data_IF_603444728176
#
_entry.id   IF_603444728176
#
_cell.length_a   1.000
_cell.length_b   1.000
_cell.length_c   1.000
_cell.angle_alpha   90.00
_cell.angle_beta   90.00
_cell.angle_gamma   90.00
#
_symmetry.space_group_name_H-M   'P 1'
#
loop_
_entity.id
_entity.type
_entity.pdbx_description
1 polymer ?
#
# COMPACT_ATOMS: atom_id res chain seq x y z
N UNK A 1 2.45 43.50 -43.98
CA UNK A 1 1.10 42.34 -44.58
C UNK A 1 1.46 40.96 -44.03
N UNK A 2 2.95 40.25 -44.45
CA UNK A 2 2.79 39.02 -43.68
C UNK A 2 2.30 38.66 -42.39
N UNK A 3 3.14 39.98 -41.42
CA UNK A 3 2.75 39.16 -40.30
C UNK A 3 0.92 39.94 -39.83
N UNK A 4 0.43 40.86 -40.00
CA UNK A 4 -1.12 40.91 -40.02
C UNK A 4 -1.83 39.96 -40.52
N UNK A 5 -1.40 38.79 -41.51
CA UNK A 5 -1.99 37.91 -42.25
C UNK A 5 -1.56 36.57 -41.27
N UNK A 6 -0.34 36.32 -40.79
CA UNK A 6 -0.14 35.33 -39.73
C UNK A 6 -1.06 35.99 -38.69
N UNK A 7 -1.20 37.04 -38.30
CA UNK A 7 -2.09 36.90 -36.65
C UNK A 7 -3.39 36.61 -36.79
N UNK A 8 -3.98 37.28 -38.08
CA UNK A 8 -5.59 36.79 -38.48
C UNK A 8 -5.76 35.30 -38.28
N UNK A 9 -4.98 34.38 -39.15
CA UNK A 9 -5.00 33.14 -39.01
C UNK A 9 -4.64 32.59 -37.54
N UNK A 10 -3.93 32.88 -37.12
CA UNK A 10 -3.65 32.05 -35.62
C UNK A 10 -4.60 32.30 -34.79
N UNK A 11 -5.19 33.86 -34.96
CA UNK A 11 -6.51 34.25 -34.10
C UNK A 11 -7.67 33.63 -34.52
N UNK A 12 -8.31 33.30 -35.72
CA UNK A 12 -9.11 32.36 -36.41
C UNK A 12 -8.86 31.65 -35.91
N UNK A 13 -7.91 30.87 -35.90
CA UNK A 13 -7.56 29.14 -35.25
C UNK A 13 -7.72 29.11 -33.46
N UNK A 14 -7.12 30.05 -33.09
CA UNK A 14 -7.43 30.78 -31.33
C UNK A 14 -9.50 30.50 -31.22
N UNK A 15 -10.17 30.92 -31.89
CA UNK A 15 -11.60 30.99 -31.83
C UNK A 15 -12.17 29.89 -32.15
N UNK A 16 -11.45 28.82 -33.34
CA UNK A 16 -11.99 27.79 -33.85
C UNK A 16 -11.49 26.77 -32.70
N UNK A 17 -10.30 26.69 -32.58
CA UNK A 17 -10.16 25.44 -31.30
C UNK A 17 -10.89 25.91 -29.99
N UNK A 18 -11.50 27.08 -29.42
CA UNK A 18 -12.17 27.24 -28.64
C UNK A 18 -13.82 27.13 -29.02
N UNK A 19 -14.45 27.04 -30.22
CA UNK A 19 -15.82 26.68 -30.87
C UNK A 19 -15.85 25.03 -30.50
N UNK A 20 -14.92 24.35 -31.12
CA UNK A 20 -15.00 23.05 -31.17
C UNK A 20 -14.02 22.20 -30.73
N UNK A 21 -13.62 22.38 -29.28
CA UNK A 21 -12.95 21.91 -28.26
C UNK A 21 -11.78 20.58 -29.14
N UNK A 22 -11.31 21.09 -30.05
CA UNK A 22 -10.67 20.59 -30.92
C UNK A 22 -8.74 20.68 -29.96
N UNK A 23 -7.96 20.02 -30.30
CA UNK A 23 -6.75 20.06 -30.32
C UNK A 23 -5.90 21.64 -30.20
N UNK A 24 -5.57 22.11 -29.45
CA UNK A 24 -5.14 21.91 -27.88
C UNK A 24 -5.36 22.54 -26.93
N UNK A 25 -7.00 22.71 -27.07
CA UNK A 25 -8.03 23.11 -26.27
C UNK A 25 -8.32 22.18 -24.67
N UNK A 26 -7.86 21.08 -24.64
CA UNK A 26 -7.84 20.69 -23.45
C UNK A 26 -6.45 20.77 -22.54
N UNK A 27 -5.07 21.01 -23.07
CA UNK A 27 -4.09 21.27 -22.53
C UNK A 27 -3.69 22.89 -21.86
N UNK A 28 -4.47 23.74 -22.99
CA UNK A 28 -5.30 25.21 -22.49
C UNK A 28 -6.20 25.60 -21.05
N UNK A 29 -7.07 24.76 -21.56
CA UNK A 29 -8.47 24.31 -20.21
C UNK A 29 -7.74 23.88 -19.16
N UNK A 30 -6.73 22.80 -18.99
CA UNK A 30 -5.93 22.31 -17.71
C UNK A 30 -5.32 23.48 -17.26
N UNK A 31 -4.64 24.05 -17.91
CA UNK A 31 -3.53 25.12 -18.04
C UNK A 31 -4.35 26.56 -17.32
N UNK A 32 -5.43 26.99 -17.41
CA UNK A 32 -6.76 27.61 -16.95
C UNK A 32 -7.13 27.13 -15.65
N UNK A 33 -7.15 26.08 -15.38
CA UNK A 33 -7.47 25.76 -14.11
C UNK A 33 -6.43 25.42 -13.19
N UNK A 34 -5.34 25.26 -13.25
CA UNK A 34 -4.52 25.54 -12.58
C UNK A 34 -3.90 26.69 -12.27
N UNK A 35 -3.60 28.00 -13.09
CA UNK A 35 -3.52 29.14 -13.21
C UNK A 35 -4.36 29.88 -12.47
N UNK A 36 -5.74 29.39 -12.76
CA UNK A 36 -7.01 30.98 -12.17
C UNK A 36 -7.75 30.38 -10.91
N UNK A 37 -7.00 28.69 -10.76
CA UNK A 37 -8.19 28.15 -9.90
C UNK A 37 -9.45 28.20 -10.31
N UNK A 38 -9.95 28.20 -11.03
CA UNK A 38 -11.12 28.96 -11.95
C UNK A 38 -12.23 27.95 -11.74
N UNK A 39 -12.37 26.66 -11.13
CA UNK A 39 -13.35 25.46 -11.45
C UNK A 39 -13.15 25.51 -9.91
N UNK A 40 -14.47 25.64 -9.08
CA UNK A 40 -15.00 24.91 -7.88
C UNK A 40 -14.50 23.96 -7.71
N UNK A 41 -13.51 23.10 -6.49
CA UNK A 41 -13.01 22.25 -5.73
C UNK A 41 -13.82 21.11 -6.79
N UNK A 42 -13.11 20.06 -7.10
CA UNK A 42 -13.83 18.75 -7.29
C UNK A 42 -14.01 18.29 -6.06
N UNK A 43 -15.27 18.29 -5.62
CA UNK A 43 -15.09 17.54 -4.10
C UNK A 43 -14.56 16.55 -4.59
N UNK A 44 -13.43 16.46 -3.88
CA UNK A 44 -12.38 15.44 -3.36
C UNK A 44 -13.27 14.01 -2.61
N UNK A 45 -14.75 13.86 -3.01
CA UNK A 45 -15.45 12.80 -2.45
C UNK A 45 -14.20 11.46 -2.79
N UNK A 46 -13.50 11.50 -1.98
CA UNK A 46 -12.32 10.21 -1.85
C UNK A 46 -12.77 9.94 -0.31
N UNK A 47 -14.05 10.30 -0.44
CA UNK A 47 -15.19 9.33 0.82
C UNK A 47 -16.26 8.63 0.60
N UNK A 48 -15.22 7.27 -0.28
CA UNK A 48 -15.88 6.05 0.03
C UNK A 48 -16.62 5.93 -1.24
N UNK A 49 -16.61 5.56 -2.35
CA UNK A 49 -17.27 4.93 -3.30
C UNK A 49 -17.74 3.40 -2.92
N UNK A 50 -17.18 3.07 -1.75
CA UNK A 50 -17.34 1.72 -0.88
C UNK A 50 -18.55 1.62 -0.15
N UNK A 51 -19.77 2.96 0.38
CA UNK A 51 -19.99 2.81 1.36
C UNK A 51 -21.75 3.04 1.43
N UNK A 52 -22.16 3.13 0.26
CA UNK A 52 -23.66 3.31 0.21
C UNK A 52 -24.05 2.08 -0.47
N UNK A 53 -23.74 1.46 -1.33
CA UNK A 53 -24.51 0.11 -1.72
C UNK A 53 -24.12 -0.89 -1.85
N UNK A 54 -22.73 -0.65 -0.88
CA UNK A 54 -22.24 -2.87 -0.66
C UNK A 54 -23.23 -3.76 0.46
N UNK A 55 -23.63 -3.79 0.06
CA UNK A 55 -24.52 -4.99 0.63
C UNK A 55 -23.69 -6.01 1.35
N UNK A 56 -22.81 -5.93 2.79
CA UNK A 56 -21.71 -6.37 3.49
C UNK A 56 -21.51 -7.69 3.75
N UNK A 57 -23.50 -8.13 3.92
CA UNK A 57 -23.75 -9.43 4.26
C UNK A 57 -23.76 -10.13 2.87
N UNK A 58 -23.35 -10.15 1.69
CA UNK A 58 -22.91 -10.22 -0.02
C UNK A 58 -21.96 -10.84 0.40
N UNK A 59 -21.17 -9.89 0.64
CA UNK A 59 -19.16 -10.11 0.51
C UNK A 59 -18.83 -10.95 1.80
N UNK A 60 -19.84 -11.43 2.80
CA UNK A 60 -19.39 -12.29 3.67
C UNK A 60 -19.91 -13.88 2.82
N UNK A 61 -18.88 -14.55 2.82
CA UNK A 61 -18.76 -15.67 1.78
C UNK A 61 -18.45 -17.09 3.17
N UNK A 62 -18.53 -17.05 4.31
CA UNK A 62 -18.23 -18.25 5.41
C UNK A 62 -19.60 -18.04 6.11
N UNK A 63 -20.39 -18.86 5.92
CA UNK A 63 -21.72 -19.32 6.04
C UNK A 63 -22.02 -21.12 6.95
N UNK A 64 -20.28 -21.80 7.04
CA UNK A 64 -20.26 -22.90 7.96
C UNK A 64 -18.59 -23.26 8.21
N UNK A 65 -18.82 -24.54 9.18
CA UNK A 65 -17.76 -24.70 9.19
C UNK A 65 -16.58 -24.97 8.11
N UNK A 66 -17.54 -25.96 7.12
CA UNK A 66 -16.97 -26.12 6.08
C UNK A 66 -16.10 -25.38 5.44
N UNK A 67 -17.22 -24.12 5.18
CA UNK A 67 -16.43 -23.03 4.24
C UNK A 67 -14.93 -22.29 4.75
N UNK A 68 -14.89 -22.53 6.72
CA UNK A 68 -14.05 -21.96 7.26
C UNK A 68 -12.38 -22.53 6.78
N UNK A 69 -12.86 -24.43 7.16
CA UNK A 69 -11.59 -25.06 6.65
C UNK A 69 -11.24 -25.03 4.76
N UNK A 70 -12.17 -24.81 4.54
CA UNK A 70 -12.00 -24.48 3.06
C UNK A 70 -11.10 -23.26 2.72
N UNK A 71 -11.99 -22.19 3.24
CA UNK A 71 -10.73 -21.05 2.70
C UNK A 71 -9.55 -20.99 3.19
N UNK A 72 -9.12 -21.66 4.73
CA UNK A 72 -7.80 -21.65 5.26
C UNK A 72 -7.24 -22.27 4.47
N UNK A 73 -7.57 -23.56 3.92
CA UNK A 73 -6.65 -24.57 2.83
C UNK A 73 -6.78 -23.21 1.25
N UNK A 74 -7.72 -22.63 0.93
CA UNK A 74 -7.35 -21.98 -0.31
C UNK A 74 -6.23 -20.71 0.31
N UNK A 75 -6.33 -20.76 1.15
CA UNK A 75 -5.74 -19.43 1.36
C UNK A 75 -4.32 -19.88 2.00
N UNK A 76 -3.99 -20.81 2.66
CA UNK A 76 -3.08 -21.47 2.73
C UNK A 76 -2.06 -21.83 1.65
N UNK A 77 -2.91 -22.31 0.29
CA UNK A 77 -2.29 -22.49 -0.81
C UNK A 77 -2.09 -21.25 -2.29
N UNK A 78 -2.91 -20.17 -1.65
CA UNK A 78 -2.81 -19.40 -2.31
C UNK A 78 -1.34 -18.43 -2.08
N UNK A 79 -1.06 -18.44 -0.51
CA UNK A 79 0.03 -17.74 0.43
C UNK A 79 1.28 -18.20 -0.56
N UNK A 80 1.38 -19.70 0.00
CA UNK A 80 2.14 -20.98 0.14
C UNK A 80 2.38 -21.74 -1.37
N UNK A 81 1.48 -21.67 -2.26
CA UNK A 81 1.53 -22.18 -3.44
C UNK A 81 1.65 -23.69 -3.27
N UNK A 82 0.67 -24.01 -1.77
CA UNK A 82 0.58 -25.88 -1.40
C UNK A 82 2.15 -26.27 -0.82
N UNK A 83 2.58 -25.64 -0.56
CA UNK A 83 4.02 -26.08 -0.05
C UNK A 83 4.00 -25.61 1.13
N UNK A 84 3.05 -24.67 1.72
CA UNK A 84 3.29 -25.00 3.07
C UNK A 84 4.33 -23.49 3.63
N UNK A 85 4.82 -22.71 4.87
CA UNK A 85 5.59 -22.31 5.22
C UNK A 85 6.89 -23.08 4.50
N UNK A 86 7.71 -22.23 3.73
CA UNK A 86 9.44 -22.60 3.50
C UNK A 86 9.90 -22.61 4.41
N UNK A 87 11.17 -24.34 4.81
CA UNK A 87 11.89 -24.41 5.61
C UNK A 87 12.75 -23.35 5.25
N UNK A 88 13.38 -22.59 3.89
CA UNK A 88 13.85 -21.23 4.13
C UNK A 88 13.30 -20.01 4.77
N UNK A 89 12.55 -20.07 5.54
CA UNK A 89 12.02 -18.90 6.01
C UNK A 89 12.16 -19.40 7.69
N UNK A 90 12.97 -20.35 7.63
CA UNK A 90 12.80 -20.62 9.03
C UNK A 90 14.13 -19.96 9.73
N UNK A 91 14.44 -19.60 10.91
CA UNK A 91 15.47 -18.91 11.20
C UNK A 91 16.62 -19.51 11.42
N UNK A 92 17.74 -19.51 10.72
CA UNK A 92 19.39 -20.20 10.46
C UNK A 92 20.14 -20.06 12.03
N UNK A 93 19.43 -19.12 13.02
CA UNK A 93 20.37 -19.60 14.24
C UNK A 93 19.31 -18.70 15.31
N UNK A 94 19.36 -19.83 16.43
CA UNK A 94 18.69 -19.44 17.60
C UNK A 94 19.60 -19.50 18.53
N UNK A 95 19.79 -18.32 19.24
CA UNK A 95 21.12 -18.97 20.36
C UNK A 95 20.17 -18.37 21.72
N UNK A 96 19.60 -19.75 22.72
CA UNK A 96 18.71 -18.91 24.06
C UNK A 96 20.03 -18.65 25.31
N UNK A 97 19.71 -17.52 26.11
CA UNK A 97 20.21 -17.19 27.08
C UNK A 97 21.29 -16.61 26.83
N UNK A 98 21.28 -15.85 26.02
CA UNK A 98 22.60 -14.81 25.80
C UNK A 98 22.85 -14.08 26.89
N UNK A 99 23.52 -13.40 27.18
CA UNK A 99 24.21 -12.22 28.20
C UNK A 99 24.18 -10.92 26.81
N UNK A 100 23.29 -9.87 27.41
CA UNK A 100 23.93 -8.62 27.09
C UNK A 100 23.55 -7.87 27.86
N UNK A 101 24.71 -6.97 27.51
CA UNK A 101 24.92 -5.97 28.77
C UNK A 101 24.16 -4.29 28.65
N UNK A 102 23.05 -4.54 28.17
CA UNK A 102 22.29 -3.26 27.26
C UNK A 102 21.15 -3.41 28.00
N UNK A 103 20.72 -4.64 28.46
CA UNK A 103 19.70 -5.34 29.75
C UNK A 103 19.68 -5.20 30.84
N UNK A 104 20.87 -5.28 31.40
CA UNK A 104 21.29 -6.08 32.59
C UNK A 104 20.38 -5.44 33.74
N UNK A 105 19.51 -4.53 33.82
CA UNK A 105 19.03 -3.82 34.48
C UNK A 105 17.50 -3.91 34.81
N UNK A 106 16.67 -4.45 33.47
CA UNK A 106 15.67 -5.55 33.96
C UNK A 106 15.52 -6.87 35.12
N UNK A 107 14.69 -5.75 36.09
CA UNK A 107 14.98 -6.56 37.02
C UNK A 107 14.02 -7.83 36.75
N UNK A 108 12.22 -7.99 36.34
CA UNK A 108 12.27 -8.73 35.88
C UNK A 108 12.58 -9.96 34.33
N UNK A 109 14.05 -10.04 33.80
CA UNK A 109 14.16 -10.11 33.14
C UNK A 109 14.93 -11.63 33.78
N UNK A 110 14.31 -12.99 32.96
CA UNK A 110 15.04 -14.31 33.41
C UNK A 110 15.96 -14.79 32.60
N UNK A 111 15.69 -14.66 31.09
CA UNK A 111 16.40 -15.04 29.93
C UNK A 111 16.41 -14.27 28.57
N UNK A 112 17.38 -13.69 27.98
CA UNK A 112 17.06 -13.37 26.60
C UNK A 112 17.46 -14.78 25.40
N UNK A 113 16.52 -14.55 24.54
CA UNK A 113 16.91 -15.90 22.90
C UNK A 113 17.21 -14.81 22.06
N UNK A 114 18.01 -14.80 21.03
CA UNK A 114 17.89 -14.16 19.93
C UNK A 114 17.99 -15.24 18.69
N UNK A 115 17.00 -14.43 17.80
CA UNK A 115 17.05 -15.53 16.78
C UNK A 115 17.35 -14.04 15.58
N UNK A 116 18.01 -15.24 14.67
CA UNK A 116 19.03 -14.64 14.12
C UNK A 116 17.88 -15.31 12.24
N UNK A 117 17.45 -14.39 11.36
CA UNK A 117 17.39 -14.69 10.15
C UNK A 117 18.51 -14.06 9.10
N UNK A 118 18.87 -14.80 8.75
CA UNK A 118 19.77 -14.31 7.13
C UNK A 118 18.67 -14.17 5.91
N UNK A 119 18.62 -12.63 5.78
CA UNK A 119 17.67 -12.60 4.37
C UNK A 119 18.37 -12.00 3.56
N UNK A 120 17.80 -12.15 1.97
CA UNK A 120 17.96 -12.00 0.44
C UNK A 120 19.29 -10.48 1.19
N UNK A 121 20.55 -10.87 0.03
CA UNK A 121 21.44 -10.04 -0.04
C UNK A 121 22.69 -10.07 1.01
N UNK A 122 22.79 -11.38 1.83
CA UNK A 122 23.21 -11.72 3.16
C UNK A 122 22.88 -10.70 4.42
N UNK A 123 22.11 -10.00 4.31
CA UNK A 123 21.02 -8.78 5.75
C UNK A 123 20.60 -9.97 6.30
N UNK A 124 21.49 -9.81 7.63
CA UNK A 124 20.61 -10.11 9.14
C UNK A 124 19.38 -9.48 9.74
N UNK A 125 18.26 -9.95 9.25
CA UNK A 125 17.52 -9.91 10.67
C UNK A 125 17.39 -10.68 11.91
N UNK A 126 17.59 -9.79 13.13
CA UNK A 126 17.90 -10.12 14.36
C UNK A 126 16.65 -9.86 15.61
N UNK A 127 15.98 -10.34 16.20
CA UNK A 127 15.09 -10.53 16.53
C UNK A 127 15.43 -11.26 18.58
N UNK A 128 15.22 -10.36 19.23
CA UNK A 128 15.17 -10.61 20.54
C UNK A 128 13.83 -11.17 21.25
N UNK A 129 14.00 -12.59 21.89
CA UNK A 129 12.61 -12.43 22.81
C UNK A 129 12.95 -12.70 24.29
N UNK A 130 12.72 -11.71 24.86
CA UNK A 130 12.95 -11.65 26.81
C UNK A 130 11.67 -12.44 27.09
N UNK A 131 12.04 -13.51 27.74
CA UNK A 131 11.61 -14.55 28.59
C UNK A 131 11.45 -13.57 30.35
N UNK A 132 10.19 -13.55 30.88
CA UNK A 132 10.05 -12.74 32.27
C UNK A 132 10.38 -14.11 33.21
N UNK A 133 10.88 -13.43 34.20
CA UNK A 133 10.70 -14.09 35.59
C UNK A 133 9.45 -14.57 36.38
N UNK A 134 8.26 -13.56 36.37
CA UNK A 134 6.97 -13.58 36.31
C UNK A 134 6.10 -12.72 35.00
N UNK A 135 5.52 -13.62 34.90
CA UNK A 135 4.77 -13.17 33.59
C UNK A 135 3.32 -12.31 34.61
N UNK A 136 2.94 -11.41 33.05
CA UNK A 136 1.82 -10.39 33.58
C UNK A 136 0.11 -11.04 33.78
#
# INVERSE_FOLDING_TARGET
MIFSLVFVLAFSYGLFVGAYKIFPFDVINHTKEVIFGDKARPEHTIINKFSYDTNVKNLIRIHSEQDITNKRNDLINYVWSGHGLPESAMPQNVKENISDSRYHDLTNLQRIDKITYEMDYGVNSISYMFVPKESN
#
